data_IF_676603323524
#
_entry.id   IF_676603323524
#
_cell.length_a   1.000
_cell.length_b   1.000
_cell.length_c   1.000
_cell.angle_alpha   90.00
_cell.angle_beta   90.00
_cell.angle_gamma   90.00
#
_symmetry.space_group_name_H-M   'P 1'
#
loop_
_entity.id
_entity.type
_entity.pdbx_description
1 polymer ?
#
# COMPACT_ATOMS: atom_id res chain seq x y z
N UNK A 1 -13.78 -4.30 21.79
CA UNK A 1 -12.77 -4.43 21.01
C UNK A 1 -12.18 -4.39 19.72
N UNK A 2 -11.87 -3.68 19.13
CA UNK A 2 -11.53 -4.07 17.54
C UNK A 2 -10.12 -4.30 16.85
N UNK A 3 -9.58 -5.18 16.69
CA UNK A 3 -8.63 -5.51 16.57
C UNK A 3 -8.00 -4.49 14.96
N UNK A 4 -8.94 -4.21 14.50
CA UNK A 4 -8.65 -3.27 13.69
C UNK A 4 -8.41 -1.89 13.80
N UNK A 5 -9.13 -1.41 15.06
CA UNK A 5 -9.06 -0.05 15.20
C UNK A 5 -7.75 -0.40 15.61
N UNK A 6 -7.41 -1.02 16.89
CA UNK A 6 -6.07 -1.06 17.77
C UNK A 6 -4.42 -1.33 16.79
N UNK A 7 -4.68 -2.07 15.38
CA UNK A 7 -3.80 -1.98 14.57
C UNK A 7 -3.45 -0.76 13.76
N UNK A 8 -4.65 -0.07 13.65
CA UNK A 8 -4.51 1.15 12.69
C UNK A 8 -4.06 2.50 14.17
N UNK A 9 -4.01 2.40 15.09
CA UNK A 9 -3.73 3.49 15.94
C UNK A 9 -2.70 3.41 16.20
N UNK A 10 -2.13 2.06 16.36
CA UNK A 10 -0.30 1.20 16.40
C UNK A 10 0.18 2.07 15.40
N UNK A 11 0.00 1.83 14.17
CA UNK A 11 0.47 1.92 13.19
C UNK A 11 0.56 3.47 12.44
N UNK A 12 -0.22 4.50 13.14
CA UNK A 12 -0.27 6.03 12.77
C UNK A 12 0.79 6.03 13.80
N UNK A 13 0.96 5.72 14.87
CA UNK A 13 1.71 6.30 15.76
C UNK A 13 3.27 5.77 15.34
N UNK A 14 3.38 4.36 14.98
CA UNK A 14 4.66 4.25 14.21
C UNK A 14 4.95 4.96 12.93
N UNK A 15 4.21 5.42 12.31
CA UNK A 15 4.56 6.11 10.87
C UNK A 15 4.84 7.25 11.25
N UNK A 16 3.78 8.11 12.59
CA UNK A 16 4.71 9.36 13.13
C UNK A 16 5.98 9.45 13.40
N UNK A 17 6.54 8.54 14.27
CA UNK A 17 7.20 8.08 15.29
C UNK A 17 8.46 7.80 14.13
N UNK A 18 8.42 7.25 13.10
CA UNK A 18 9.38 6.56 12.37
C UNK A 18 9.18 6.92 10.58
N UNK A 19 8.61 7.47 10.45
CA UNK A 19 8.21 8.28 8.85
C UNK A 19 7.94 9.95 9.52
N UNK A 20 7.90 10.31 10.12
CA UNK A 20 7.34 11.30 10.26
C UNK A 20 5.75 11.80 9.37
N UNK A 21 5.06 10.89 9.36
CA UNK A 21 3.50 11.07 8.64
C UNK A 21 2.73 11.81 9.96
N UNK A 22 2.34 12.50 10.00
CA UNK A 22 0.97 14.10 10.59
C UNK A 22 0.52 13.98 10.33
N UNK A 23 -0.57 13.40 9.30
CA UNK A 23 -1.70 13.36 8.33
C UNK A 23 -1.80 11.80 7.69
N UNK A 24 -2.68 11.32 8.32
CA UNK A 24 -3.02 10.14 7.28
C UNK A 24 -4.01 10.02 6.62
N UNK A 25 -3.51 9.39 5.30
CA UNK A 25 -4.64 9.40 3.95
C UNK A 25 -5.56 8.21 4.05
N UNK A 26 -4.61 7.00 4.50
CA UNK A 26 -5.79 6.02 4.45
C UNK A 26 -4.80 4.77 5.24
N UNK A 27 -6.18 3.73 5.88
CA UNK A 27 -5.07 2.89 6.15
C UNK A 27 -5.63 1.33 6.00
N UNK A 28 -5.01 0.29 5.40
CA UNK A 28 -5.49 -0.91 4.99
C UNK A 28 -4.58 -1.99 5.92
N UNK A 29 -5.26 -3.11 5.58
CA UNK A 29 -4.55 -3.95 5.47
C UNK A 29 -4.37 -4.86 4.83
N UNK A 30 -3.06 -5.50 4.25
CA UNK A 30 -2.82 -6.23 3.34
C UNK A 30 -2.25 -7.70 3.45
N UNK A 31 -3.06 -8.50 2.73
CA UNK A 31 -2.65 -9.88 3.24
C UNK A 31 -2.22 -10.92 2.05
N UNK A 32 -0.80 -10.89 2.03
CA UNK A 32 -0.19 -11.70 0.69
C UNK A 32 0.42 -12.61 1.44
N UNK A 33 1.61 -13.05 0.87
CA UNK A 33 2.64 -14.03 1.57
C UNK A 33 2.78 -13.53 3.37
N UNK A 34 2.60 -12.23 3.40
CA UNK A 34 2.93 -12.10 4.77
C UNK A 34 1.76 -11.22 4.99
N UNK A 35 1.46 -10.36 6.83
CA UNK A 35 0.30 -9.90 6.21
C UNK A 35 1.02 -8.27 6.87
N UNK A 36 0.73 -7.15 6.29
CA UNK A 36 1.28 -5.88 6.66
C UNK A 36 0.33 -4.61 6.51
N UNK A 37 0.61 -3.74 8.02
CA UNK A 37 -0.26 -2.36 7.67
C UNK A 37 -0.12 -1.81 6.81
N UNK A 38 -0.81 -1.30 6.23
CA UNK A 38 0.31 -0.45 5.12
C UNK A 38 -0.78 0.71 5.39
N UNK A 39 0.11 1.86 5.53
CA UNK A 39 -0.47 3.34 5.52
C UNK A 39 -0.44 4.31 4.52
N UNK A 40 -0.84 5.24 4.14
CA UNK A 40 -0.38 6.11 3.42
C UNK A 40 -0.66 7.20 4.06
N UNK A 41 0.17 8.67 3.60
CA UNK A 41 0.29 9.78 4.56
C UNK A 41 1.09 10.38 4.13
N UNK A 42 1.39 12.00 4.67
CA UNK A 42 2.13 12.37 4.49
C UNK A 42 2.97 13.46 5.87
N UNK A 43 3.92 14.07 5.47
CA UNK A 43 4.43 14.95 6.48
C UNK A 43 3.95 15.98 6.97
N UNK A 44 4.95 16.99 7.87
CA UNK A 44 4.43 18.44 7.97
C UNK A 44 4.64 18.90 6.74
N UNK A 45 5.94 18.21 6.04
CA UNK A 45 6.43 19.01 4.86
C UNK A 45 5.58 18.82 3.66
N UNK A 46 4.13 18.33 4.03
CA UNK A 46 3.66 17.74 2.70
C UNK A 46 4.22 16.91 1.74
N UNK A 47 5.25 15.93 2.43
CA UNK A 47 5.84 14.53 1.89
C UNK A 47 5.10 13.27 1.80
N UNK A 48 4.96 12.79 1.01
CA UNK A 48 3.84 11.89 1.04
C UNK A 48 4.46 10.66 0.75
N UNK A 49 4.24 9.86 2.11
CA UNK A 49 4.94 8.49 2.57
C UNK A 49 3.88 7.39 2.52
N UNK A 50 4.30 6.22 2.24
CA UNK A 50 3.97 4.54 2.04
C UNK A 50 4.78 3.88 3.35
N UNK A 51 3.75 3.50 4.34
CA UNK A 51 4.19 3.11 5.16
C UNK A 51 4.17 1.61 5.47
N UNK A 52 4.57 0.26 5.16
CA UNK A 52 4.01 -0.87 5.36
C UNK A 52 4.76 -1.49 6.43
N UNK A 53 4.06 -1.75 7.69
CA UNK A 53 4.61 -2.54 9.27
C UNK A 53 3.97 -4.03 9.14
N UNK A 54 5.53 -5.00 9.10
CA UNK A 54 4.51 -6.47 9.42
C UNK A 54 4.34 -6.87 10.68
N UNK A 55 3.08 -7.55 10.24
CA UNK A 55 2.43 -7.90 11.32
C UNK A 55 2.94 -9.30 12.11
N UNK A 56 3.09 -8.76 13.72
CA UNK A 56 4.04 -10.00 14.70
C UNK A 56 5.53 -9.68 14.28
N UNK A 57 6.14 -8.24 13.80
CA UNK A 57 7.22 -8.03 13.76
C UNK A 57 7.40 -6.61 13.98
N UNK A 58 8.97 -6.27 14.14
CA UNK A 58 9.47 -4.81 14.62
C UNK A 58 9.92 -4.15 12.93
N UNK A 59 9.24 -4.88 11.94
CA UNK A 59 9.89 -4.73 10.48
C UNK A 59 8.96 -3.44 10.00
N UNK A 60 9.25 -2.39 9.37
CA UNK A 60 8.93 -1.25 9.28
C UNK A 60 9.66 -0.49 7.83
N UNK A 61 8.22 -0.53 6.41
CA UNK A 61 9.38 0.18 5.41
C UNK A 61 8.52 1.19 5.33
N UNK A 62 9.52 1.94 4.63
CA UNK A 62 9.05 3.33 4.75
C UNK A 62 9.23 3.85 2.92
N UNK A 63 8.61 4.04 2.19
CA UNK A 63 8.49 4.59 0.56
C UNK A 63 7.89 5.85 0.20
N UNK A 64 8.41 6.43 -0.65
CA UNK A 64 7.46 7.69 -1.17
C UNK A 64 7.19 7.36 -2.27
N UNK A 65 6.16 7.52 -2.73
CA UNK A 65 5.21 7.30 -4.14
C UNK A 65 6.10 8.09 -4.87
N UNK A 66 6.48 9.55 -4.89
CA UNK A 66 7.24 10.02 -5.70
C UNK A 66 8.67 9.27 -6.70
N UNK A 67 9.26 8.18 -6.17
CA UNK A 67 10.46 7.63 -6.14
C UNK A 67 9.72 5.83 -6.78
N UNK A 68 9.02 6.15 -7.17
CA UNK A 68 8.20 4.35 -7.63
C UNK A 68 7.33 5.11 -8.29
N UNK A 69 6.10 4.10 -8.28
CA UNK A 69 4.92 3.90 -9.07
C UNK A 69 4.10 4.98 -8.17
N UNK A 70 3.37 5.97 -8.77
CA UNK A 70 2.29 6.37 -7.87
C UNK A 70 0.81 5.59 -7.97
N UNK A 71 0.02 5.63 -6.72
CA UNK A 71 -0.91 5.29 -6.59
C UNK A 71 -1.79 5.63 -8.25
N UNK A 72 -1.90 6.80 -8.82
CA UNK A 72 -2.74 6.98 -10.11
C UNK A 72 -2.27 6.30 -11.06
N UNK A 73 -0.64 5.80 -11.29
CA UNK A 73 0.12 5.45 -12.02
C UNK A 73 -0.30 3.88 -12.25
N UNK A 74 -0.54 3.17 -11.04
CA UNK A 74 -1.06 2.26 -11.03
C UNK A 74 -1.88 1.54 -11.14
N UNK A 75 -3.29 2.54 -11.43
CA UNK A 75 -4.17 2.57 -11.77
C UNK A 75 -4.74 2.34 -12.86
N UNK A 76 -3.48 3.34 -13.42
CA UNK A 76 -3.71 3.58 -15.28
C UNK A 76 -3.35 1.88 -15.53
N UNK A 77 -1.63 1.85 -14.98
CA UNK A 77 -1.84 0.11 -15.67
C UNK A 77 -2.60 -0.56 -15.07
N UNK A 78 -3.25 -0.77 -14.51
CA UNK A 78 -4.75 -1.40 -14.12
C UNK A 78 -5.43 -1.67 -15.30
N UNK A 79 -6.17 -0.79 -15.73
CA UNK A 79 -6.74 -0.27 -16.43
C UNK A 79 -6.19 -0.91 -18.00
N UNK A 80 -4.92 -0.58 -18.44
CA UNK A 80 -4.42 -0.76 -19.52
C UNK A 80 -4.64 -2.28 -19.47
N UNK A 81 -4.75 -3.20 -18.65
CA UNK A 81 -4.78 -5.08 -18.73
C UNK A 81 -5.69 -5.02 -18.16
N UNK A 82 -7.04 -4.40 -18.59
CA UNK A 82 -8.11 -4.96 -18.23
C UNK A 82 -9.47 -4.43 -17.38
N UNK A 83 -8.69 -3.64 -16.37
CA UNK A 83 -9.58 -2.83 -15.35
C UNK A 83 -10.59 -2.02 -15.69
N UNK A 84 -12.03 -2.51 -14.95
CA UNK A 84 -12.79 -1.03 -15.57
C UNK A 84 -13.30 -0.32 -14.59
N UNK A 85 -14.16 -0.58 -13.42
CA UNK A 85 -14.04 0.65 -12.38
C UNK A 85 -12.88 -0.20 -11.17
N UNK A 86 -12.60 0.94 -10.36
CA UNK A 86 -11.16 0.00 -9.52
C UNK A 86 -12.26 0.41 -8.30
N UNK A 87 -12.06 -0.98 -7.67
CA UNK A 87 -12.91 -0.60 -6.51
C UNK A 87 -11.83 -0.32 -4.93
N UNK A 88 -10.39 -1.00 -5.12
CA UNK A 88 -9.52 -0.54 -4.26
C UNK A 88 -8.07 -0.47 -4.45
N UNK A 89 -7.36 0.01 -4.05
CA UNK A 89 -5.97 0.59 -4.64
C UNK A 89 -4.94 0.16 -3.04
N UNK A 90 -4.58 -0.92 -2.99
CA UNK A 90 -3.70 -1.17 -1.73
C UNK A 90 -2.14 -0.99 -2.16
N UNK A 91 -1.25 -0.58 -0.84
CA UNK A 91 -0.05 -0.60 -1.21
C UNK A 91 0.29 -1.67 0.03
N UNK A 92 1.44 -2.59 -0.75
CA UNK A 92 1.95 -4.25 -0.09
C UNK A 92 2.84 -4.53 -0.43
N UNK A 93 3.55 -5.66 0.08
CA UNK A 93 4.89 -6.06 0.17
C UNK A 93 4.64 -7.36 -0.51
N UNK A 94 4.94 -8.01 -1.59
CA UNK A 94 4.86 -9.53 -2.20
C UNK A 94 6.24 -9.97 -2.84
N UNK A 95 6.75 -10.84 -1.84
CA UNK A 95 8.42 -11.84 -2.54
C UNK A 95 9.02 -10.73 -2.52
N UNK A 96 9.45 -9.68 -1.57
CA UNK A 96 10.29 -8.79 -1.16
C UNK A 96 10.46 -8.08 -1.98
N UNK A 97 9.59 -7.56 -2.57
CA UNK A 97 9.12 -6.38 -3.41
C UNK A 97 8.13 -5.30 -3.14
N UNK A 98 8.02 -3.81 -2.85
CA UNK A 98 6.58 -3.18 -2.98
C UNK A 98 6.23 -2.90 -4.11
N UNK A 99 4.55 -3.25 -3.88
CA UNK A 99 3.75 -3.61 -4.99
C UNK A 99 2.43 -2.73 -4.67
N UNK A 100 1.63 -2.12 -5.79
CA UNK A 100 0.42 -1.57 -5.52
C UNK A 100 -0.87 -3.08 -6.10
N UNK A 101 -1.46 -3.60 -4.77
CA UNK A 101 -2.57 -4.01 -5.37
C UNK A 101 -3.92 -3.73 -5.98
N UNK A 102 -4.59 -3.35 -7.05
CA UNK A 102 -4.97 -3.00 -7.36
C UNK A 102 -6.53 -3.63 -7.85
N UNK A 103 -7.68 -3.57 -7.31
CA UNK A 103 -8.79 -4.66 -7.01
C UNK A 103 -10.13 -3.93 -8.21
N UNK A 104 -10.39 -4.97 -9.17
CA UNK A 104 -11.31 -4.23 -10.33
C UNK A 104 -12.59 -5.59 -10.13
N UNK A 105 -13.28 -5.84 -9.37
CA UNK A 105 -14.47 -6.26 -10.10
C UNK A 105 -13.60 -7.74 -9.06
N UNK A 106 -13.62 -9.13 -9.97
CA UNK A 106 -13.20 -10.44 -9.29
C UNK A 106 -11.55 -10.46 -9.26
N UNK A 107 -11.68 -9.16 -10.06
CA UNK A 107 -9.67 -8.93 -10.77
C UNK A 107 -8.88 -8.15 -9.75
N UNK A 108 -7.84 -9.22 -9.67
CA UNK A 108 -6.61 -8.59 -8.62
C UNK A 108 -5.19 -8.16 -9.58
N UNK A 109 -4.88 -6.86 -9.63
CA UNK A 109 -3.81 -6.60 -10.19
C UNK A 109 -2.50 -5.68 -9.51
N UNK A 110 -1.13 -6.94 -9.61
CA UNK A 110 -0.32 -6.39 -8.90
C UNK A 110 0.77 -6.12 -9.87
N UNK A 111 1.22 -4.27 -9.54
CA UNK A 111 2.38 -3.54 -10.10
C UNK A 111 3.27 -3.72 -9.41
N UNK A 112 4.44 -3.56 -9.43
CA UNK A 112 5.36 -3.31 -8.93
C UNK A 112 5.70 -1.79 -8.89
N UNK A 113 6.16 -1.69 -7.62
CA UNK A 113 6.21 -0.20 -6.81
C UNK A 113 7.48 0.42 -8.12
N UNK A 114 8.25 -0.39 -7.83
CA UNK A 114 10.17 0.10 -8.41
C UNK A 114 10.01 0.27 -10.02
N UNK A 115 9.53 -0.70 -10.66
CA UNK A 115 9.64 -0.67 -11.82
C UNK A 115 8.76 -0.31 -12.48
N UNK A 116 7.76 0.08 -12.51
CA UNK A 116 6.42 0.89 -13.13
C UNK A 116 5.92 -0.17 -13.92
N UNK A 117 5.36 -1.71 -13.59
CA UNK A 117 4.99 -2.44 -14.47
C UNK A 117 4.25 -3.42 -13.67
N UNK A 118 3.12 -4.09 -14.59
CA UNK A 118 2.06 -5.08 -14.38
C UNK A 118 3.43 -6.33 -13.62
N UNK A 119 2.55 -6.71 -12.60
CA UNK A 119 3.34 -8.46 -12.28
C UNK A 119 2.51 -9.69 -12.50
N UNK A 120 1.49 -9.30 -12.40
CA UNK A 120 0.17 -10.52 -12.54
C UNK A 120 -0.89 -9.76 -12.33
N UNK A 121 -2.26 -10.54 -13.15
CA UNK A 121 -3.29 -10.40 -13.01
C UNK A 121 -4.09 -11.42 -12.48
N UNK A 122 -5.04 -11.85 -11.64
CA UNK A 122 -5.60 -12.31 -11.38
C UNK A 122 -7.06 -12.17 -10.69
N UNK A 123 -7.65 -12.71 -11.63
CA UNK A 123 -9.26 -12.73 -11.25
C UNK A 123 -9.89 -14.47 -10.74
N UNK A 124 -10.87 -14.24 -10.17
CA UNK A 124 -11.89 -15.45 -9.40
C UNK A 124 -12.99 -15.62 -10.08
#
# INVERSE_FOLDING_TARGET
MEPYRAARSNSIELARKYAGVSKVDSFAIFNGDKTYYSLLGETDQEKKKAVLIEKGSDKIFVYEPSEGTSKKEAEKIARKNGADAIDKVTFGYLNGRPIWEVKSGKSYYIVDFEKRKLLSKEGL
#
